data_IF_555454135296
#
_entry.id   IF_555454135296
#
_cell.length_a   1.000
_cell.length_b   1.000
_cell.length_c   1.000
_cell.angle_alpha   90.00
_cell.angle_beta   90.00
_cell.angle_gamma   90.00
#
_symmetry.space_group_name_H-M   'P 1'
#
loop_
_entity.id
_entity.type
_entity.pdbx_description
1 polymer ?
#
# COMPACT_ATOMS: atom_id res chain seq x y z
N UNK A 1 -6.39 5.12 -9.19
CA UNK A 1 -5.34 5.10 -8.76
C UNK A 1 -4.24 4.32 -8.92
N UNK A 2 -3.10 4.31 -8.86
CA UNK A 2 -1.81 3.70 -9.16
C UNK A 2 -1.53 2.81 -8.40
N UNK A 3 -1.10 1.08 -8.24
CA UNK A 3 -0.79 0.35 -6.84
C UNK A 3 -0.14 -0.56 -7.37
N UNK A 4 1.09 0.08 -7.06
CA UNK A 4 2.42 -1.41 -6.76
C UNK A 4 2.70 -2.13 -5.53
N UNK A 5 2.93 -3.44 -5.70
CA UNK A 5 3.17 -4.07 -4.47
C UNK A 5 4.48 -4.94 -4.99
N UNK A 6 6.12 -4.77 -4.26
CA UNK A 6 7.09 -5.13 -4.75
C UNK A 6 7.78 -5.49 -3.05
N UNK A 7 8.25 -7.18 -3.87
CA UNK A 7 8.28 -7.71 -3.08
C UNK A 7 9.99 -8.29 -2.90
N UNK A 8 11.06 -7.77 -2.37
CA UNK A 8 12.58 -8.51 -2.52
C UNK A 8 12.86 -7.63 -3.47
N UNK A 9 12.18 -6.89 -4.15
CA UNK A 9 12.87 -5.60 -5.24
C UNK A 9 11.71 -5.87 -6.64
N UNK A 10 11.15 -6.72 -6.37
CA UNK A 10 10.51 -7.43 -7.43
C UNK A 10 8.83 -7.11 -7.40
N UNK A 11 8.54 -6.66 -8.69
CA UNK A 11 7.37 -6.19 -8.60
C UNK A 11 6.21 -6.80 -8.78
N UNK A 12 5.22 -7.38 -7.90
CA UNK A 12 4.57 -8.48 -8.44
C UNK A 12 3.19 -8.01 -9.46
N UNK A 13 3.10 -8.95 -9.93
CA UNK A 13 1.76 -8.72 -10.91
C UNK A 13 0.12 -8.51 -10.30
N UNK A 14 -0.50 -7.54 -10.48
CA UNK A 14 -2.05 -7.98 -9.92
C UNK A 14 -2.60 -7.18 -11.09
N UNK A 15 -3.60 -7.86 -11.21
CA UNK A 15 -4.61 -7.33 -12.09
C UNK A 15 -5.52 -6.68 -11.66
N UNK A 16 -6.47 -5.76 -12.32
CA UNK A 16 -7.25 -4.39 -12.10
C UNK A 16 -7.95 -4.82 -10.41
N UNK A 17 -9.01 -5.40 -9.92
CA UNK A 17 -9.72 -5.95 -8.73
C UNK A 17 -8.51 -6.03 -8.19
N UNK A 18 -7.62 -6.38 -7.84
CA UNK A 18 -6.69 -7.01 -6.94
C UNK A 18 -5.72 -5.77 -6.42
N UNK A 19 -5.77 -4.82 -7.26
CA UNK A 19 -5.02 -3.68 -7.39
C UNK A 19 -5.97 -2.68 -6.98
N UNK A 20 -6.79 -2.74 -7.12
CA UNK A 20 -8.31 -1.89 -6.10
C UNK A 20 -8.18 -2.06 -4.88
N UNK A 21 -8.69 -3.85 -4.67
CA UNK A 21 -8.49 -4.35 -3.11
C UNK A 21 -7.00 -3.55 -2.29
N UNK A 22 -6.02 -4.21 -2.64
CA UNK A 22 -4.67 -3.60 -1.89
C UNK A 22 -4.92 -1.88 -1.90
N UNK A 23 -5.46 -1.57 -2.89
CA UNK A 23 -4.86 -0.12 -2.96
C UNK A 23 -6.15 1.04 -1.93
N UNK A 24 -7.33 -0.03 -1.81
CA UNK A 24 -8.46 0.78 -1.05
C UNK A 24 -8.41 0.74 0.62
N UNK A 25 -7.75 -0.70 0.86
CA UNK A 25 -7.23 -1.38 1.85
C UNK A 25 -6.52 -0.51 2.56
N UNK A 26 -5.13 -0.45 1.68
CA UNK A 26 -4.21 0.67 2.39
C UNK A 26 -4.71 2.04 2.56
N UNK A 27 -5.32 2.27 1.54
CA UNK A 27 -5.89 4.02 1.90
C UNK A 27 -6.79 4.02 3.24
N UNK A 28 -7.45 3.08 3.06
CA UNK A 28 -8.36 3.34 4.11
C UNK A 28 -8.12 2.65 5.80
N UNK A 29 -6.71 1.89 5.52
CA UNK A 29 -6.06 2.21 6.98
C UNK A 29 -5.10 3.42 7.28
N UNK A 30 -5.01 3.53 6.21
CA UNK A 30 -4.16 5.07 6.72
C UNK A 30 -4.63 6.74 6.57
N UNK A 31 -5.69 6.06 6.33
CA UNK A 31 -7.00 7.65 6.12
C UNK A 31 -7.29 7.50 8.02
N UNK A 32 -7.42 6.21 8.55
CA UNK A 32 -7.76 6.15 10.06
C UNK A 32 -6.97 7.57 10.74
N UNK A 33 -5.69 7.46 10.72
CA UNK A 33 -4.95 7.82 11.53
C UNK A 33 -4.96 9.19 11.28
N UNK A 34 -4.82 10.40 12.42
CA UNK A 34 -4.92 11.30 12.91
C UNK A 34 -3.96 12.37 12.18
N UNK A 35 -2.49 11.66 11.82
CA UNK A 35 -1.22 11.98 11.29
C UNK A 35 -1.05 12.08 10.14
N UNK A 36 -2.36 11.64 9.36
CA UNK A 36 -2.27 11.80 8.00
C UNK A 36 -2.81 12.67 7.08
N UNK A 37 -2.11 13.52 6.69
CA UNK A 37 -2.99 14.73 5.47
C UNK A 37 -3.89 14.09 4.86
N UNK A 38 -5.31 14.52 4.59
CA UNK A 38 -6.03 13.97 3.81
C UNK A 38 -5.93 14.07 2.22
N UNK A 39 -5.04 15.05 2.12
CA UNK A 39 -4.43 15.56 0.54
C UNK A 39 -2.97 14.96 0.46
N UNK A 40 -2.77 14.12 1.18
CA UNK A 40 -1.94 12.84 0.72
C UNK A 40 -1.64 12.22 -0.88
N UNK A 41 -0.39 12.31 -1.18
CA UNK A 41 -0.10 12.55 -3.06
C UNK A 41 0.14 10.65 -2.97
N UNK A 42 1.28 10.15 -1.75
CA UNK A 42 1.22 8.77 -2.29
C UNK A 42 1.18 7.86 -0.48
N UNK A 43 1.51 7.01 -0.83
CA UNK A 43 1.42 6.38 0.45
C UNK A 43 2.53 4.82 0.61
N UNK A 44 3.29 4.87 1.39
CA UNK A 44 4.12 3.69 1.18
C UNK A 44 4.30 3.22 2.42
N UNK A 45 3.84 1.20 2.56
CA UNK A 45 4.18 0.56 3.35
C UNK A 45 5.34 -0.26 3.50
N UNK A 46 6.55 0.27 4.55
CA UNK A 46 7.25 -1.18 4.50
C UNK A 46 7.53 -2.15 5.31
N UNK A 47 7.25 -3.14 5.03
CA UNK A 47 7.21 -4.48 6.13
C UNK A 47 8.59 -5.15 5.64
N UNK A 48 9.36 -5.51 7.02
CA UNK A 48 10.42 -6.36 6.81
C UNK A 48 9.94 -7.60 7.92
N UNK A 49 10.41 -8.64 7.24
CA UNK A 49 10.47 -10.09 8.52
C UNK A 49 11.54 -10.02 9.75
N UNK A 50 11.05 -10.08 10.64
CA UNK A 50 12.31 -10.35 11.82
C UNK A 50 12.98 -11.75 11.95
N UNK A 51 14.01 -11.20 12.00
CA UNK A 51 14.77 -12.90 12.51
C UNK A 51 14.36 -13.31 13.49
N UNK A 52 13.96 -14.54 14.00
CA UNK A 52 13.56 -15.29 15.06
C UNK A 52 14.22 -16.42 15.03
#
# INVERSE_FOLDING_TARGET
>A
MKVELIVDGKKIPMNKFVQKFVGSTAKGMAETLDDVDPSWGKIQIIIEKEEE
#
